data_IF_697353715444
#
_entry.id   IF_697353715444
#
_cell.length_a   1.000
_cell.length_b   1.000
_cell.length_c   1.000
_cell.angle_alpha   90.00
_cell.angle_beta   90.00
_cell.angle_gamma   90.00
#
_symmetry.space_group_name_H-M   'P 1'
#
loop_
_entity.id
_entity.type
_entity.pdbx_description
1 polymer ?
#
# COMPACT_ATOMS: atom_id res chain seq x y z
N UNK A 1 -8.27 -6.09 20.14
CA UNK A 1 -8.25 -6.72 18.77
C UNK A 1 -6.87 -7.46 18.31
N UNK A 2 -7.05 -8.71 18.26
CA UNK A 2 -6.01 -9.59 17.91
C UNK A 2 -5.79 -8.76 16.56
N UNK A 3 -4.68 -8.88 15.94
CA UNK A 3 -4.06 -8.66 14.70
C UNK A 3 -3.12 -9.61 14.58
N UNK A 4 -3.36 -10.18 13.47
CA UNK A 4 -2.28 -11.14 12.81
C UNK A 4 -0.91 -10.41 12.72
N UNK A 5 0.17 -11.40 13.87
CA UNK A 5 1.47 -11.33 13.97
C UNK A 5 2.24 -11.60 12.29
N UNK A 6 3.59 -10.57 11.81
CA UNK A 6 4.41 -11.14 11.02
C UNK A 6 5.11 -12.60 11.09
N UNK A 7 5.84 -12.81 9.90
CA UNK A 7 6.69 -14.19 10.25
C UNK A 7 7.74 -14.28 11.30
N UNK A 8 7.52 -13.04 12.01
CA UNK A 8 8.37 -13.02 13.06
C UNK A 8 7.61 -13.92 14.44
N UNK A 9 6.52 -13.62 14.54
CA UNK A 9 5.32 -14.24 15.26
C UNK A 9 5.38 -13.33 16.38
N UNK A 10 5.66 -12.18 16.56
CA UNK A 10 5.77 -10.76 17.42
C UNK A 10 4.33 -10.00 17.17
N UNK A 11 3.16 -10.32 18.50
CA UNK A 11 2.15 -9.36 18.11
C UNK A 11 2.10 -7.94 18.63
N UNK A 12 1.42 -7.31 17.79
CA UNK A 12 1.44 -5.89 17.89
C UNK A 12 1.04 -5.39 19.40
N UNK A 13 0.52 -6.16 20.13
CA UNK A 13 0.00 -6.07 21.46
C UNK A 13 1.56 -5.91 22.29
N UNK A 14 2.51 -6.28 22.44
CA UNK A 14 3.85 -6.25 22.88
C UNK A 14 3.94 -5.13 22.66
N UNK A 15 3.70 -4.30 21.56
CA UNK A 15 4.52 -2.89 21.53
C UNK A 15 3.32 -2.02 22.02
N UNK A 16 2.31 -2.04 22.25
CA UNK A 16 1.32 -1.29 23.16
C UNK A 16 1.94 -1.71 24.78
N UNK A 17 2.22 -2.92 24.89
CA UNK A 17 2.92 -3.10 26.66
C UNK A 17 3.90 -2.37 27.16
N UNK A 18 5.05 -2.21 25.72
CA UNK A 18 6.60 -2.18 25.91
C UNK A 18 6.89 -0.72 25.69
N UNK A 19 5.83 0.18 25.01
CA UNK A 19 5.46 1.67 25.13
C UNK A 19 6.91 2.06 24.97
N UNK A 20 7.83 2.85 25.58
CA UNK A 20 8.81 3.72 25.18
C UNK A 20 10.06 2.64 25.08
N UNK A 21 10.19 1.65 25.68
CA UNK A 21 11.11 0.52 25.60
C UNK A 21 10.96 0.09 24.24
N UNK A 22 9.91 -0.17 23.54
CA UNK A 22 9.75 -0.29 22.10
C UNK A 22 10.11 0.18 21.38
N UNK A 23 9.86 1.84 21.55
CA UNK A 23 9.95 2.59 20.64
C UNK A 23 11.84 2.97 20.72
N UNK A 24 12.74 2.26 21.36
CA UNK A 24 13.81 2.06 21.60
C UNK A 24 14.54 1.70 20.48
N UNK A 25 13.92 0.41 21.25
CA UNK A 25 14.37 -0.93 20.50
C UNK A 25 14.44 -0.85 19.33
N UNK A 26 12.86 -0.94 18.34
CA UNK A 26 12.81 -0.24 17.03
C UNK A 26 13.47 1.13 16.24
N UNK A 27 13.54 2.00 17.17
CA UNK A 27 14.85 2.78 16.23
C UNK A 27 16.55 2.72 16.72
N UNK A 28 16.86 2.03 17.82
CA UNK A 28 18.19 1.15 17.17
C UNK A 28 18.07 0.33 16.19
N UNK A 29 17.54 -0.52 16.06
CA UNK A 29 17.38 -1.60 15.01
C UNK A 29 17.10 -0.63 13.55
N UNK A 30 16.56 0.12 13.71
CA UNK A 30 16.20 1.18 12.40
C UNK A 30 17.62 2.14 11.91
N UNK A 31 17.89 3.00 12.77
CA UNK A 31 19.31 2.85 12.73
C UNK A 31 20.62 2.23 12.20
N UNK A 32 20.69 1.10 12.77
CA UNK A 32 21.43 -0.05 12.28
C UNK A 32 21.15 -0.77 10.99
N UNK A 33 20.17 -0.56 10.27
CA UNK A 33 19.62 -0.94 8.81
C UNK A 33 19.80 0.09 8.16
N UNK A 34 20.10 1.60 8.47
CA UNK A 34 19.92 2.49 7.95
C UNK A 34 21.59 2.62 7.73
N UNK A 35 22.79 2.19 8.57
CA UNK A 35 24.18 2.38 8.94
C UNK A 35 24.68 1.10 7.94
N UNK A 36 24.02 0.06 7.86
CA UNK A 36 24.86 -0.97 7.43
C UNK A 36 24.19 -1.81 5.77
N UNK A 37 22.85 -0.84 5.96
CA UNK A 37 21.88 -1.42 4.61
C UNK A 37 21.87 -2.50 4.93
N UNK A 38 22.01 -3.35 6.19
CA UNK A 38 21.21 -4.70 6.01
C UNK A 38 20.08 -4.82 6.81
N UNK A 39 18.93 -5.46 6.14
CA UNK A 39 17.74 -5.79 6.87
C UNK A 39 18.03 -7.08 7.76
N UNK A 40 17.30 -6.95 8.73
CA UNK A 40 16.92 -8.47 9.77
C UNK A 40 16.72 -9.39 9.06
N UNK A 41 16.69 -10.36 8.97
CA UNK A 41 16.33 -11.98 8.12
C UNK A 41 14.66 -11.84 7.82
N UNK A 42 14.43 -11.77 9.75
CA UNK A 42 12.66 -12.05 9.59
C UNK A 42 11.92 -11.17 8.97
N UNK A 43 12.60 -9.61 8.64
CA UNK A 43 12.26 -8.55 8.25
C UNK A 43 12.07 -8.65 6.64
N UNK A 44 12.70 -9.45 6.37
CA UNK A 44 12.95 -10.06 4.03
C UNK A 44 11.77 -10.76 4.26
N UNK A 45 10.98 -11.41 5.33
CA UNK A 45 10.16 -12.38 4.89
C UNK A 45 8.96 -12.14 5.28
N UNK A 46 7.99 -12.52 4.24
CA UNK A 46 6.31 -12.55 4.68
C UNK A 46 5.65 -13.55 4.67
N UNK A 47 4.50 -13.84 5.43
CA UNK A 47 3.74 -14.71 5.33
C UNK A 47 2.29 -14.76 4.67
N UNK A 48 2.38 -15.13 3.19
CA UNK A 48 1.15 -14.83 2.23
C UNK A 48 -0.04 -15.57 3.05
N UNK A 49 -0.90 -14.66 3.26
CA UNK A 49 -2.93 -15.44 3.83
C UNK A 49 -3.66 -15.00 2.15
N UNK A 50 -3.89 -16.52 1.42
CA UNK A 50 -4.85 -15.93 0.03
C UNK A 50 -6.33 -15.87 1.16
N UNK A 51 -7.30 -14.64 0.51
CA UNK A 51 -8.37 -14.17 0.44
C UNK A 51 -9.13 -14.28 -0.47
N UNK A 52 -9.93 -15.35 -0.03
CA UNK A 52 -11.07 -15.27 -1.27
C UNK A 52 -11.62 -14.56 -1.69
N UNK A 53 -12.05 -14.18 -2.81
CA UNK A 53 -12.73 -13.03 -3.68
C UNK A 53 -14.47 -13.59 -3.36
N UNK A 54 -15.05 -12.61 -3.59
CA UNK A 54 -16.50 -13.13 -4.17
C UNK A 54 -16.77 -14.08 -5.73
N UNK A 55 -17.23 -15.22 -5.54
CA UNK A 55 -16.92 -16.15 -6.55
C UNK A 55 -17.05 -17.34 -6.05
N UNK A 56 -16.36 -18.22 -7.39
CA UNK A 56 -16.15 -19.74 -6.78
C UNK A 56 -14.75 -19.96 -6.02
N UNK A 57 -15.06 -20.34 -4.77
CA UNK A 57 -14.29 -20.78 -4.03
C UNK A 57 -12.90 -21.97 -4.82
N UNK A 58 -13.38 -22.46 -5.83
CA UNK A 58 -12.34 -23.45 -6.13
C UNK A 58 -11.06 -22.95 -7.32
N UNK A 59 -11.74 -21.99 -7.42
CA UNK A 59 -10.51 -21.29 -8.77
C UNK A 59 -9.76 -20.36 -8.09
N UNK A 60 -8.27 -20.33 -8.51
CA UNK A 60 -7.02 -19.86 -7.69
C UNK A 60 -7.13 -18.19 -8.25
N UNK A 61 -7.68 -18.18 -9.18
CA UNK A 61 -8.26 -16.56 -9.80
C UNK A 61 -9.05 -15.37 -8.53
N UNK A 62 -9.79 -16.32 -8.20
CA UNK A 62 -10.85 -16.04 -7.06
C UNK A 62 -9.93 -15.65 -5.53
N UNK A 63 -8.80 -15.68 -5.63
CA UNK A 63 -8.28 -15.44 -4.24
C UNK A 63 -7.10 -13.86 -4.68
N UNK A 64 -7.25 -13.28 -3.54
CA UNK A 64 -6.11 -12.42 -3.21
C UNK A 64 -5.12 -12.85 -2.09
N UNK A 65 -3.24 -12.42 -2.64
CA UNK A 65 -2.69 -12.76 -1.56
C UNK A 65 -2.62 -11.19 -0.82
N UNK A 66 -2.47 -11.88 0.45
CA UNK A 66 -2.44 -10.56 1.27
C UNK A 66 -0.79 -11.12 2.26
N UNK A 67 0.05 -10.12 2.23
CA UNK A 67 1.22 -10.47 2.95
C UNK A 67 1.74 -10.09 3.90
N UNK A 68 1.85 -10.65 4.87
CA UNK A 68 1.74 -10.37 6.46
C UNK A 68 3.46 -10.16 6.60
N UNK A 69 3.90 -9.14 7.06
CA UNK A 69 5.23 -8.95 7.27
C UNK A 69 5.29 -8.21 8.56
N UNK A 70 6.34 -8.61 9.98
CA UNK A 70 6.46 -7.93 10.88
C UNK A 70 5.97 -6.54 11.47
N UNK A 71 5.78 -6.37 12.44
CA UNK A 71 4.99 -4.73 12.81
C UNK A 71 6.47 -4.54 12.85
N UNK A 72 7.36 -4.23 13.03
CA UNK A 72 8.87 -3.83 13.61
C UNK A 72 8.98 -3.11 11.83
N UNK A 73 9.49 -4.25 11.28
CA UNK A 73 9.26 -4.00 10.11
C UNK A 73 8.28 -2.79 9.16
N UNK A 74 7.23 -2.91 9.51
CA UNK A 74 6.52 -2.08 9.20
C UNK A 74 6.55 -0.32 9.57
N UNK A 75 7.33 -0.35 10.28
CA UNK A 75 7.44 1.09 10.95
C UNK A 75 8.61 1.50 10.65
N UNK A 76 9.47 1.07 10.34
CA UNK A 76 10.34 1.40 9.16
C UNK A 76 9.71 1.68 8.09
N UNK A 77 8.94 0.71 7.22
CA UNK A 77 8.70 0.96 6.01
C UNK A 77 7.63 2.22 5.77
N UNK A 78 6.86 2.52 7.31
CA UNK A 78 6.40 3.98 7.26
C UNK A 78 7.10 5.11 7.30
N UNK A 79 8.31 4.90 8.04
CA UNK A 79 9.29 6.23 7.77
C UNK A 79 9.95 6.81 6.71
N UNK A 80 10.22 5.46 5.71
CA UNK A 80 10.73 5.55 4.18
C UNK A 80 9.99 6.16 3.33
N UNK A 81 7.97 5.76 3.58
CA UNK A 81 7.45 6.47 2.51
C UNK A 81 6.88 7.82 3.45
N UNK A 82 7.21 7.63 4.68
CA UNK A 82 6.74 9.28 4.92
C UNK A 82 7.85 10.13 4.02
N UNK A 83 9.24 10.18 4.51
CA UNK A 83 10.49 10.44 3.67
C UNK A 83 10.06 10.85 2.04
N UNK A 84 9.72 9.51 1.38
CA UNK A 84 9.67 9.35 0.30
C UNK A 84 8.29 10.32 -0.81
N UNK A 85 7.04 10.24 -0.20
CA UNK A 85 6.33 11.26 -0.29
C UNK A 85 6.22 12.77 -0.67
N UNK A 86 6.83 12.82 -0.01
CA UNK A 86 7.40 15.15 -0.13
C UNK A 86 7.95 14.68 -1.65
N UNK A 87 8.68 13.94 -1.95
CA UNK A 87 9.15 13.57 -3.68
C UNK A 87 8.15 13.20 -4.71
N UNK A 88 7.70 12.18 -3.98
CA UNK A 88 6.80 11.86 -5.19
C UNK A 88 5.16 12.65 -5.36
N UNK A 89 5.14 13.07 -3.92
CA UNK A 89 3.83 14.39 -4.61
C UNK A 89 4.30 15.32 -5.58
N UNK A 90 5.38 15.77 -5.75
CA UNK A 90 6.38 16.68 -6.43
C UNK A 90 6.45 16.24 -8.14
N UNK A 91 6.50 14.65 -8.32
CA UNK A 91 6.72 14.00 -9.44
C UNK A 91 4.47 13.76 -9.78
N UNK A 92 4.07 13.61 -9.21
CA UNK A 92 2.90 12.72 -10.02
C UNK A 92 2.12 14.01 -10.40
N UNK A 93 1.80 13.91 -11.73
CA UNK A 93 1.08 14.61 -12.28
C UNK A 93 -0.61 15.06 -11.19
N UNK A 94 -1.06 16.40 -11.69
CA UNK A 94 -1.86 16.31 -10.72
C UNK A 94 -3.50 15.91 -10.93
N UNK A 95 -3.80 15.40 -12.40
CA UNK A 95 -4.64 13.91 -12.74
C UNK A 95 -4.41 12.80 -11.75
N UNK A 96 -3.61 12.86 -11.11
CA UNK A 96 -3.49 11.03 -10.24
C UNK A 96 -3.92 11.52 -9.08
N UNK A 97 -5.17 10.69 -8.98
CA UNK A 97 -6.14 10.60 -7.74
C UNK A 97 -5.61 9.59 -6.78
N UNK A 98 -5.13 8.23 -7.24
CA UNK A 98 -4.64 7.12 -6.91
C UNK A 98 -3.47 7.24 -5.77
N UNK A 99 -3.45 6.60 -4.50
CA UNK A 99 -2.74 7.24 -3.67
C UNK A 99 -2.36 8.68 -2.80
N UNK A 100 -2.88 9.33 -3.82
CA UNK A 100 -3.03 10.70 -2.91
C UNK A 100 -3.57 10.97 -1.71
N UNK A 101 -2.68 12.13 -0.53
CA UNK A 101 -4.35 12.35 0.14
C UNK A 101 -4.63 13.41 -0.05
N UNK A 102 -6.44 13.40 0.34
CA UNK A 102 -6.80 14.56 -0.10
C UNK A 102 -7.80 14.13 -1.29
N UNK A 103 -7.40 13.51 -2.10
CA UNK A 103 -7.98 13.07 -3.18
C UNK A 103 -8.66 11.57 -3.17
N UNK A 104 -10.00 11.85 -3.06
CA UNK A 104 -10.77 10.70 -3.14
C UNK A 104 -11.74 10.01 -4.31
N UNK A 105 -12.13 9.05 -3.93
CA UNK A 105 -13.06 8.49 -5.56
C UNK A 105 -14.40 9.27 -5.41
N UNK A 106 -14.97 10.01 -4.60
CA UNK A 106 -16.09 11.25 -4.97
C UNK A 106 -15.73 11.98 -5.49
N UNK A 107 -14.05 12.75 -5.43
CA UNK A 107 -13.57 14.04 -6.28
C UNK A 107 -13.55 13.11 -8.30
N UNK A 108 -13.86 11.84 -8.31
CA UNK A 108 -13.05 11.40 -9.60
C UNK A 108 -14.61 11.12 -10.34
N UNK A 109 -15.49 10.34 -9.36
CA UNK A 109 -16.95 10.53 -9.70
C UNK A 109 -17.51 11.82 -10.15
N UNK A 110 -17.33 13.24 -9.31
CA UNK A 110 -17.58 14.52 -9.80
C UNK A 110 -16.75 14.86 -10.85
N UNK A 111 -15.79 14.36 -11.24
CA UNK A 111 -15.25 15.27 -12.06
C UNK A 111 -15.79 14.27 -13.72
N UNK A 112 -16.09 12.80 -13.52
CA UNK A 112 -16.52 12.20 -14.82
C UNK A 112 -17.92 12.94 -14.75
N UNK A 113 -18.87 12.96 -14.11
CA UNK A 113 -19.69 13.40 -14.09
C UNK A 113 -19.75 15.06 -14.78
N UNK A 114 -19.00 16.16 -14.01
CA UNK A 114 -18.92 17.28 -14.73
C UNK A 114 -18.40 16.94 -16.40
N UNK A 115 -17.63 16.54 -16.35
CA UNK A 115 -17.60 16.47 -18.05
C UNK A 115 -18.69 15.64 -18.85
N UNK A 116 -19.58 14.98 -18.56
CA UNK A 116 -20.79 14.50 -18.97
C UNK A 116 -21.19 15.73 -19.30
N UNK A 117 -21.60 16.55 -17.99
CA UNK A 117 -22.94 17.54 -18.17
C UNK A 117 -22.27 18.27 -19.31
N UNK A 118 -21.06 19.11 -19.50
CA UNK A 118 -20.45 19.71 -20.19
C UNK A 118 -20.73 19.20 -21.41
N UNK A 119 -20.14 17.81 -21.82
CA UNK A 119 -20.37 17.21 -22.73
C UNK A 119 -22.17 17.26 -23.62
N UNK A 120 -22.85 17.22 -22.90
CA UNK A 120 -24.15 17.05 -23.01
C UNK A 120 -24.42 18.74 -23.14
N UNK A 121 -24.05 19.66 -22.39
CA UNK A 121 -24.27 21.10 -22.90
C UNK A 121 -23.97 21.44 -24.29
N UNK A 122 -22.75 21.03 -24.57
CA UNK A 122 -22.09 21.93 -25.72
C UNK A 122 -22.81 20.47 -27.04
N UNK A 123 -23.64 19.84 -26.85
CA UNK A 123 -24.40 18.70 -27.96
C UNK A 123 -22.94 17.92 -28.43
N UNK A 124 -21.91 17.53 -27.29
CA UNK A 124 -20.89 16.72 -28.05
C UNK A 124 -20.37 15.61 -27.70
N UNK A 125 -20.63 14.56 -28.23
CA UNK A 125 -20.05 12.71 -28.15
C UNK A 125 -19.03 13.04 -27.38
N UNK A 126 -18.84 12.22 -26.21
CA UNK A 126 -17.70 12.04 -25.19
C UNK A 126 -17.67 10.54 -25.41
N UNK A 127 -16.65 9.98 -25.24
CA UNK A 127 -16.04 8.48 -25.08
C UNK A 127 -14.89 8.34 -23.70
N UNK A 128 -15.44 6.95 -23.02
CA UNK A 128 -14.98 6.88 -21.84
C UNK A 128 -13.75 5.34 -22.21
N UNK A 129 -12.96 5.12 -21.64
CA UNK A 129 -12.10 3.74 -21.92
C UNK A 129 -11.48 3.67 -20.09
N UNK A 130 -12.20 2.52 -19.71
CA UNK A 130 -11.72 2.59 -18.41
C UNK A 130 -10.80 0.87 -18.40
N UNK A 131 -9.77 1.27 -17.60
CA UNK A 131 -8.96 0.15 -18.13
C UNK A 131 -8.07 -0.48 -16.47
N UNK A 132 -8.60 -1.67 -16.11
CA UNK A 132 -8.56 -2.34 -15.06
C UNK A 132 -7.65 -3.45 -15.16
N UNK A 133 -6.33 -3.02 -14.45
CA UNK A 133 -5.40 -3.81 -14.25
C UNK A 133 -5.34 -5.52 -13.28
N UNK A 134 -5.22 -6.73 -13.87
CA UNK A 134 -5.57 -7.62 -13.01
C UNK A 134 -3.88 -7.89 -12.54
N UNK A 135 -3.63 -7.94 -11.07
CA UNK A 135 -2.23 -8.25 -10.57
C UNK A 135 -1.22 -7.06 -10.79
N UNK A 136 -1.32 -5.87 -11.00
CA UNK A 136 -0.52 -4.92 -11.58
C UNK A 136 0.81 -4.75 -10.40
N UNK A 137 0.69 -4.88 -9.19
CA UNK A 137 1.41 -4.92 -8.16
C UNK A 137 2.54 -6.44 -8.26
N UNK A 138 1.94 -7.62 -8.24
CA UNK A 138 2.49 -8.87 -9.07
C UNK A 138 3.15 -9.35 -10.15
N UNK A 139 3.24 -7.80 -11.07
CA UNK A 139 3.57 -7.76 -12.52
C UNK A 139 4.88 -6.74 -11.93
N UNK A 140 5.33 -5.98 -11.20
CA UNK A 140 6.25 -5.00 -10.84
C UNK A 140 7.46 -6.20 -10.89
N UNK A 141 8.21 -5.51 -11.95
CA UNK A 141 9.85 -5.89 -12.47
C UNK A 141 10.67 -4.82 -11.13
N UNK A 142 10.98 -5.72 -9.89
CA UNK A 142 12.19 -5.02 -9.30
C UNK A 142 13.42 -4.68 -9.07
N UNK A 143 13.72 -5.07 -10.52
CA UNK A 143 15.22 -5.36 -11.10
C UNK A 143 14.91 -3.86 -11.87
N UNK A 144 13.94 -2.90 -12.02
CA UNK A 144 13.59 -1.82 -12.59
C UNK A 144 13.33 -0.64 -11.74
N UNK A 145 13.24 -1.17 -10.56
CA UNK A 145 13.10 0.08 -9.58
C UNK A 145 14.30 0.15 -8.99
#
# INVERSE_FOLDING_TARGET
MNKASGGDGIPVELFQILKGDAVKVVHSICLQIWKTQQWPWDWKRSVFISIPKKGNTKECSNYCTTALISHASKVMLKILKARLQQYVNRELLDVQAGFRKGRGIRDQIANISWFMERAREFQKSIYFCFIDYTKDFDCVDYNKI
#
